data_IF_234452620790
#
_entry.id   IF_234452620790
#
_cell.length_a   1.000
_cell.length_b   1.000
_cell.length_c   1.000
_cell.angle_alpha   90.00
_cell.angle_beta   90.00
_cell.angle_gamma   90.00
#
_symmetry.space_group_name_H-M   'P 1'
#
loop_
_entity.id
_entity.type
_entity.pdbx_description
1 polymer ?
#
# COMPACT_ATOMS: atom_id res chain seq x y z
N UNK A 1 -21.57 29.01 22.81
CA UNK A 1 -22.49 27.81 21.94
C UNK A 1 -21.23 26.95 21.62
N UNK A 2 -20.85 25.86 22.28
CA UNK A 2 -19.81 24.48 21.87
C UNK A 2 -20.37 23.88 20.60
N UNK A 3 -20.24 24.05 19.31
CA UNK A 3 -20.67 23.70 18.26
C UNK A 3 -19.64 22.57 18.18
N UNK A 4 -19.63 21.21 18.88
CA UNK A 4 -18.97 20.11 18.51
C UNK A 4 -18.78 19.77 17.07
N UNK A 5 -17.14 19.90 16.85
CA UNK A 5 -16.81 19.32 15.64
C UNK A 5 -16.46 17.89 15.74
N UNK A 6 -17.24 17.16 14.88
CA UNK A 6 -17.07 15.58 14.85
C UNK A 6 -17.06 15.63 13.53
N UNK A 7 -15.59 15.18 13.58
CA UNK A 7 -14.66 14.87 12.62
C UNK A 7 -14.96 13.51 11.58
N UNK A 8 -15.84 14.33 10.65
CA UNK A 8 -16.18 12.33 9.25
C UNK A 8 -15.15 12.29 8.79
N UNK A 9 -14.17 11.67 9.64
CA UNK A 9 -13.26 10.64 9.08
C UNK A 9 -14.34 9.35 8.38
N UNK A 10 -14.95 9.84 7.41
CA UNK A 10 -15.79 9.25 6.25
C UNK A 10 -14.36 8.39 5.46
N UNK A 11 -14.34 7.03 6.13
CA UNK A 11 -13.36 6.08 5.84
C UNK A 11 -14.26 5.96 4.47
N UNK A 12 -13.56 5.65 3.32
CA UNK A 12 -13.62 5.08 2.27
C UNK A 12 -13.51 3.87 2.32
N UNK A 13 -13.62 2.68 3.17
CA UNK A 13 -13.70 0.97 3.25
C UNK A 13 -15.13 0.72 2.89
N UNK A 14 -16.30 1.73 2.58
CA UNK A 14 -17.03 1.05 2.22
C UNK A 14 -17.70 1.12 0.45
N UNK A 15 -16.13 1.71 -0.10
CA UNK A 15 -16.81 1.62 -1.57
C UNK A 15 -15.99 -0.04 -1.66
N UNK A 16 -15.03 -0.40 -1.43
CA UNK A 16 -14.75 -1.81 -1.50
C UNK A 16 -15.55 -3.08 -1.81
N UNK A 17 -16.67 -2.78 -0.62
CA UNK A 17 -17.43 -4.12 -0.36
C UNK A 17 -18.85 -3.94 -1.20
N UNK A 18 -19.07 -3.20 -2.67
CA UNK A 18 -20.16 -3.04 -3.26
C UNK A 18 -19.85 -3.67 -5.03
N UNK A 19 -18.58 -4.77 -4.90
CA UNK A 19 -18.22 -4.74 -6.48
C UNK A 19 -17.68 -6.49 -6.12
N UNK A 20 -18.10 -7.08 -5.23
CA UNK A 20 -18.40 -8.24 -5.39
C UNK A 20 -19.89 -9.05 -5.37
N UNK A 21 -20.06 -9.14 -6.73
CA UNK A 21 -21.21 -9.98 -7.36
C UNK A 21 -21.19 -11.38 -6.39
N UNK A 22 -21.96 -11.10 -5.28
CA UNK A 22 -22.23 -12.98 -4.61
C UNK A 22 -22.98 -13.56 -5.81
N UNK A 23 -23.04 -13.79 -6.88
CA UNK A 23 -22.88 -14.62 -7.41
C UNK A 23 -22.22 -16.26 -7.22
N UNK A 24 -22.41 -17.03 -6.18
CA UNK A 24 -21.83 -18.02 -6.30
C UNK A 24 -22.42 -18.94 -7.12
N UNK A 25 -22.17 -18.69 -7.84
CA UNK A 25 -22.42 -19.79 -9.38
C UNK A 25 -21.65 -21.36 -8.65
N UNK A 26 -22.72 -21.79 -8.22
CA UNK A 26 -22.39 -23.63 -7.55
C UNK A 26 -21.45 -23.62 -8.46
N UNK A 27 -20.17 -23.68 -8.03
CA UNK A 27 -19.39 -24.53 -8.82
C UNK A 27 -18.96 -26.02 -8.51
N UNK A 28 -19.13 -26.48 -10.20
CA UNK A 28 -19.20 -27.92 -10.02
C UNK A 28 -18.19 -28.66 -9.10
N UNK A 29 -18.72 -29.11 -8.15
CA UNK A 29 -17.74 -30.08 -7.08
C UNK A 29 -17.01 -31.01 -8.36
N UNK A 30 -15.72 -31.00 -8.93
CA UNK A 30 -14.99 -32.05 -9.61
C UNK A 30 -14.51 -32.48 -8.35
N UNK A 31 -14.87 -33.81 -8.27
CA UNK A 31 -13.74 -34.68 -7.74
C UNK A 31 -12.47 -34.88 -7.55
N UNK A 32 -11.43 -33.54 -8.28
CA UNK A 32 -10.55 -33.51 -7.85
C UNK A 32 -9.36 -33.46 -6.67
N UNK A 33 -9.23 -34.72 -6.29
CA UNK A 33 -7.46 -34.57 -5.11
C UNK A 33 -7.11 -33.27 -4.87
N UNK A 34 -7.03 -32.30 -3.89
CA UNK A 34 -6.56 -31.64 -3.53
C UNK A 34 -5.16 -31.34 -3.56
N UNK A 35 -4.77 -30.99 -5.17
CA UNK A 35 -3.05 -30.52 -5.75
C UNK A 35 -2.54 -29.39 -4.42
N UNK A 36 -1.83 -30.01 -3.18
CA UNK A 36 -1.53 -29.46 -2.45
C UNK A 36 -0.01 -28.32 -3.76
N UNK A 37 -0.64 -27.21 -4.14
CA UNK A 37 0.27 -26.35 -4.52
C UNK A 37 1.45 -25.61 -3.85
N UNK A 38 2.23 -26.42 -3.46
CA UNK A 38 3.55 -25.98 -3.08
C UNK A 38 4.52 -25.53 -4.30
N UNK A 39 5.50 -24.34 -3.43
CA UNK A 39 6.28 -23.92 -4.85
C UNK A 39 6.64 -22.32 -4.47
N UNK A 40 7.91 -22.47 -5.88
CA UNK A 40 8.35 -20.59 -5.63
C UNK A 40 7.17 -20.18 -7.02
N UNK A 41 6.99 -18.77 -6.61
CA UNK A 41 6.21 -17.85 -7.44
C UNK A 41 6.72 -16.48 -7.45
N UNK A 42 6.78 -15.77 -8.38
CA UNK A 42 6.64 -14.49 -8.63
C UNK A 42 6.05 -13.54 -9.19
N UNK A 43 6.66 -12.61 -9.15
CA UNK A 43 5.33 -11.23 -9.86
C UNK A 43 5.62 -10.01 -9.40
N UNK A 44 4.80 -9.38 -10.11
CA UNK A 44 4.82 -7.49 -10.37
C UNK A 44 3.50 -7.09 -9.79
N UNK A 45 3.66 -5.64 -8.73
CA UNK A 45 2.90 -5.22 -8.62
C UNK A 45 3.04 -3.91 -8.80
N UNK A 46 1.84 -2.85 -8.83
CA UNK A 46 1.94 -1.55 -9.42
C UNK A 46 0.11 -0.91 -8.77
N UNK A 47 0.35 0.34 -7.92
CA UNK A 47 -0.42 1.15 -7.22
C UNK A 47 -0.78 2.47 -7.18
N UNK A 48 -0.97 3.05 -6.41
CA UNK A 48 -1.13 4.11 -5.51
C UNK A 48 -1.03 4.30 -3.95
N UNK A 49 0.15 5.03 -3.66
CA UNK A 49 -0.03 5.04 -2.49
C UNK A 49 -0.04 6.34 -1.67
N UNK A 50 -1.11 6.49 -0.74
CA UNK A 50 -1.42 7.57 -0.39
C UNK A 50 -0.89 7.67 1.47
N UNK A 51 -0.27 9.22 1.98
CA UNK A 51 0.25 9.16 2.50
C UNK A 51 -0.41 9.98 3.60
N UNK A 52 -0.36 9.65 4.90
CA UNK A 52 -0.92 10.68 5.94
C UNK A 52 0.43 10.86 6.68
N UNK A 53 0.01 12.06 7.79
CA UNK A 53 1.27 12.83 8.01
C UNK A 53 0.62 13.83 8.45
N UNK A 54 1.49 15.32 8.93
CA UNK A 54 1.51 16.60 9.06
C UNK A 54 0.54 16.97 7.66
N UNK A 55 0.99 16.78 6.55
CA UNK A 55 0.17 16.81 5.30
C UNK A 55 -0.19 15.21 4.89
N UNK A 56 -1.49 15.29 4.07
CA UNK A 56 -1.84 14.10 3.00
C UNK A 56 -2.48 14.14 2.01
N UNK A 57 -2.38 12.97 1.38
CA UNK A 57 -2.52 12.77 0.09
C UNK A 57 -4.35 13.67 -0.34
N UNK A 58 -4.87 13.51 1.27
CA UNK A 58 -5.96 13.93 0.84
C UNK A 58 -5.60 15.47 1.35
N UNK A 59 -5.62 16.36 0.41
CA UNK A 59 -5.55 17.82 1.13
C UNK A 59 -6.81 18.26 1.32
N UNK A 60 -6.39 19.75 2.19
CA UNK A 60 -7.83 20.25 2.08
C UNK A 60 -8.71 21.07 0.62
N UNK A 61 -7.92 21.39 -0.49
CA UNK A 61 -8.36 21.57 -1.26
C UNK A 61 -8.55 20.42 -2.33
N UNK A 62 -7.97 18.84 -2.87
CA UNK A 62 -8.25 18.15 -3.50
C UNK A 62 -7.01 16.56 -3.27
N UNK A 63 -7.81 15.45 -3.63
CA UNK A 63 -7.17 14.21 -3.78
C UNK A 63 -5.71 14.52 -4.72
N UNK A 64 -4.43 14.29 -3.95
CA UNK A 64 -2.99 14.29 -4.88
C UNK A 64 -2.81 13.04 -5.20
N UNK A 65 -3.05 12.24 -6.51
CA UNK A 65 -2.68 10.40 -6.36
C UNK A 65 -1.14 10.86 -6.52
N UNK A 66 -0.70 9.79 -6.20
CA UNK A 66 0.49 8.84 -6.29
C UNK A 66 0.85 7.98 -7.41
N UNK A 67 2.07 7.18 -7.35
CA UNK A 67 2.28 6.08 -8.04
C UNK A 67 2.95 5.01 -7.07
N UNK A 68 3.08 3.54 -7.44
CA UNK A 68 3.88 2.61 -7.50
C UNK A 68 4.14 2.06 -8.00
N UNK A 69 5.40 1.09 -8.30
CA UNK A 69 5.32 -0.09 -8.63
C UNK A 69 6.98 -1.01 -7.99
N UNK A 70 6.67 -2.07 -8.67
CA UNK A 70 7.26 -3.15 -7.39
C UNK A 70 7.15 -4.73 -7.83
N UNK A 71 7.98 -5.40 -7.73
CA UNK A 71 7.72 -6.99 -7.88
C UNK A 71 8.36 -7.38 -6.62
N UNK A 72 7.84 -8.99 -6.23
CA UNK A 72 7.94 -9.51 -5.38
C UNK A 72 8.06 -11.10 -5.72
N UNK A 73 8.65 -12.08 -5.04
CA UNK A 73 8.86 -12.94 -5.23
C UNK A 73 8.62 -14.17 -3.73
N UNK A 74 7.94 -15.49 -3.73
CA UNK A 74 7.41 -15.80 -2.45
C UNK A 74 7.59 -17.21 -2.70
N UNK A 75 7.04 -18.20 -1.53
CA UNK A 75 7.45 -19.63 -1.43
C UNK A 75 5.53 -19.91 -0.58
N UNK A 76 5.05 -20.94 -1.25
CA UNK A 76 3.90 -21.16 -1.31
C UNK A 76 4.11 -21.96 -0.42
N UNK A 77 3.82 -22.34 1.27
CA UNK A 77 4.22 -23.70 1.86
C UNK A 77 2.53 -24.44 1.69
N UNK A 78 1.87 -24.33 1.88
CA UNK A 78 0.26 -25.10 1.08
C UNK A 78 -0.81 -24.07 0.92
N UNK A 79 -2.30 -24.47 0.61
CA UNK A 79 -3.16 -23.56 0.43
C UNK A 79 -3.36 -22.14 0.98
N UNK A 80 -2.93 -22.85 2.18
CA UNK A 80 -3.51 -21.47 3.75
C UNK A 80 -1.87 -20.75 3.73
N UNK A 81 -0.82 -20.91 4.15
CA UNK A 81 -0.07 -20.29 4.05
C UNK A 81 1.22 -19.83 2.84
N UNK A 82 1.45 -19.01 2.73
CA UNK A 82 3.16 -18.44 1.63
C UNK A 82 3.31 -17.46 2.46
N UNK A 83 4.97 -17.30 2.77
CA UNK A 83 5.88 -16.34 2.93
C UNK A 83 6.31 -15.47 1.38
N UNK A 84 6.41 -14.32 1.55
CA UNK A 84 7.05 -13.42 0.45
C UNK A 84 8.02 -12.45 0.78
N UNK A 85 8.68 -12.10 0.08
CA UNK A 85 9.35 -10.74 -0.18
C UNK A 85 9.21 -9.52 -1.16
N UNK A 86 9.25 -8.62 -0.96
CA UNK A 86 9.03 -7.38 -2.08
C UNK A 86 9.89 -6.23 -2.04
N UNK A 87 9.86 -5.57 -3.23
CA UNK A 87 10.28 -4.54 -3.03
C UNK A 87 9.86 -3.63 -4.12
N UNK A 88 9.32 -2.02 -3.63
CA UNK A 88 8.60 -1.38 -4.80
C UNK A 88 9.09 0.01 -4.42
N UNK A 89 8.89 1.06 -5.24
CA UNK A 89 9.37 1.98 -5.19
C UNK A 89 8.46 3.05 -6.14
N UNK A 90 8.05 4.34 -5.33
CA UNK A 90 7.03 5.29 -6.00
C UNK A 90 7.25 6.51 -5.23
N UNK A 91 6.35 7.08 -5.60
CA UNK A 91 6.23 8.57 -5.43
C UNK A 91 4.68 9.02 -4.65
N UNK A 92 4.44 9.36 -3.83
CA UNK A 92 3.42 10.20 -3.45
C UNK A 92 2.93 11.79 -3.23
N UNK A 93 2.29 12.13 -3.20
CA UNK A 93 1.97 13.95 -3.40
C UNK A 93 1.20 13.99 -2.09
N UNK A 94 1.63 14.73 -0.66
CA UNK A 94 0.84 15.26 0.01
C UNK A 94 1.10 16.84 0.46
N UNK A 95 -0.33 17.44 0.66
CA UNK A 95 -0.27 19.23 1.14
C UNK A 95 -1.32 18.94 2.21
N UNK A 96 -1.42 20.40 2.80
CA UNK A 96 -1.88 20.91 3.99
C UNK A 96 -3.82 19.83 3.58
N UNK A 97 -3.46 19.89 5.29
CA UNK A 97 -4.72 19.43 5.64
C UNK A 97 -5.87 20.65 6.13
N UNK A 98 -7.32 20.35 6.25
CA UNK A 98 -8.49 21.34 6.67
C UNK A 98 -7.58 21.53 8.02
N UNK A 99 -7.29 21.38 8.89
CA UNK A 99 -6.83 21.68 10.47
C UNK A 99 -5.34 22.55 10.05
N UNK A 100 -4.64 22.32 8.98
CA UNK A 100 -3.30 23.25 8.71
C UNK A 100 -3.92 24.53 7.89
N UNK A 101 -5.20 24.58 7.45
CA UNK A 101 -5.54 25.46 6.63
C UNK A 101 -6.25 26.45 7.77
N UNK A 102 -7.17 26.02 9.04
CA UNK A 102 -7.69 26.51 9.62
C UNK A 102 -7.25 27.31 10.58
N UNK A 103 -5.64 26.35 10.95
CA UNK A 103 -5.08 27.43 12.01
C UNK A 103 -3.69 28.05 11.11
N UNK A 104 -4.20 28.64 9.99
CA UNK A 104 -3.44 29.58 9.33
C UNK A 104 -1.73 29.10 9.66
N UNK A 105 -1.00 28.32 9.39
CA UNK A 105 0.40 27.71 9.81
C UNK A 105 1.37 27.87 8.47
N UNK A 106 2.38 28.66 8.69
CA UNK A 106 3.53 29.08 7.61
C UNK A 106 5.04 28.45 8.41
N UNK A 107 5.66 28.18 7.07
CA UNK A 107 6.82 27.12 7.35
C UNK A 107 8.01 28.37 6.93
N UNK A 108 8.82 29.10 7.45
CA UNK A 108 9.53 30.01 7.70
C UNK A 108 11.00 29.22 6.78
N UNK A 109 11.88 30.01 6.53
CA UNK A 109 13.16 29.64 5.50
C UNK A 109 14.04 28.99 6.58
N UNK A 110 13.73 29.29 7.84
CA UNK A 110 14.53 28.53 9.06
C UNK A 110 14.26 26.97 9.54
N UNK A 111 12.63 26.62 8.62
CA UNK A 111 12.53 25.49 9.13
C UNK A 111 11.34 25.32 10.42
N UNK A 112 11.14 26.64 10.95
CA UNK A 112 10.18 26.61 12.03
C UNK A 112 8.85 27.12 11.89
N UNK A 113 7.78 26.55 12.20
CA UNK A 113 6.55 26.85 12.07
C UNK A 113 6.07 27.96 12.88
N UNK A 114 5.15 28.77 12.17
CA UNK A 114 4.78 30.15 12.69
C UNK A 114 3.44 30.02 12.34
N UNK A 115 2.61 31.31 13.09
CA UNK A 115 1.18 31.04 12.97
C UNK A 115 0.55 32.65 12.18
N UNK A 116 1.89 33.27 11.78
CA UNK A 116 1.85 33.94 10.70
C UNK A 116 2.97 34.74 9.85
N UNK A 117 3.29 35.24 9.08
CA UNK A 117 4.10 35.80 8.11
C UNK A 117 5.40 36.45 9.17
N UNK A 118 6.88 36.07 8.76
CA UNK A 118 7.69 36.82 9.98
C UNK A 118 8.14 38.12 8.84
N UNK A 119 8.35 38.88 8.93
CA UNK A 119 9.07 40.26 8.60
C UNK A 119 10.40 39.92 8.31
N UNK A 120 10.83 39.97 7.14
CA UNK A 120 12.88 39.77 7.15
C UNK A 120 12.74 38.69 7.02
N UNK A 121 12.14 37.60 6.69
CA UNK A 121 12.39 36.46 6.65
C UNK A 121 11.02 35.44 5.45
N UNK A 122 12.24 34.80 4.16
CA UNK A 122 10.94 34.18 3.49
C UNK A 122 10.14 33.23 4.29
N UNK A 123 8.64 33.44 4.12
CA UNK A 123 7.76 32.30 5.02
C UNK A 123 6.28 31.70 3.97
N UNK A 124 6.42 30.70 3.71
CA UNK A 124 5.31 30.45 3.07
C UNK A 124 4.09 29.82 3.86
N UNK A 125 3.21 29.88 3.76
CA UNK A 125 1.34 29.37 4.19
C UNK A 125 1.34 27.91 3.42
N UNK A 126 0.72 27.24 4.78
CA UNK A 126 1.04 25.52 4.09
C UNK A 126 0.17 25.27 3.31
N UNK A 127 -1.18 25.95 3.06
CA UNK A 127 -2.66 26.19 2.28
C UNK A 127 -1.31 25.88 1.22
N UNK A 128 -0.46 27.12 0.40
CA UNK A 128 0.51 27.32 -0.64
C UNK A 128 1.43 26.14 -1.26
N UNK A 129 1.87 25.16 0.17
CA UNK A 129 2.98 24.10 -0.02
C UNK A 129 2.56 22.80 -0.42
N UNK A 130 2.99 21.84 -1.01
CA UNK A 130 3.07 20.55 -1.39
C UNK A 130 4.54 19.69 -1.19
N UNK A 131 3.91 18.48 -0.44
CA UNK A 131 5.53 17.44 -0.22
C UNK A 131 5.33 16.70 -1.14
N UNK A 132 6.40 16.24 -1.73
CA UNK A 132 6.45 15.60 -3.02
C UNK A 132 7.66 13.98 -2.46
N UNK A 133 7.06 13.37 -2.13
CA UNK A 133 7.91 11.98 -1.25
C UNK A 133 8.09 10.97 -2.17
N UNK A 134 9.61 10.94 -2.39
CA UNK A 134 9.43 9.76 -2.90
C UNK A 134 9.83 8.46 -2.04
N UNK A 135 9.80 7.44 -2.29
CA UNK A 135 9.72 6.30 -0.88
C UNK A 135 10.33 4.78 -1.79
N UNK A 136 10.89 3.89 -1.32
CA UNK A 136 11.21 2.71 -1.51
C UNK A 136 10.68 2.25 -0.87
N UNK A 137 10.58 0.93 -0.72
CA UNK A 137 10.01 -0.10 0.35
C UNK A 137 10.59 -1.93 0.31
N UNK A 138 11.17 -2.27 1.24
CA UNK A 138 11.80 -3.47 0.90
C UNK A 138 11.30 -4.15 2.21
N UNK A 139 10.70 -5.49 1.98
CA UNK A 139 9.89 -6.34 3.02
C UNK A 139 9.50 -7.41 2.54
N UNK A 140 9.51 -7.60 4.05
CA UNK A 140 8.39 -9.15 4.27
C UNK A 140 6.57 -9.29 4.89
N UNK A 141 6.17 -10.27 3.65
CA UNK A 141 4.68 -10.61 3.94
C UNK A 141 4.44 -12.24 4.32
N UNK A 142 3.66 -12.47 4.86
CA UNK A 142 2.78 -13.60 5.27
C UNK A 142 1.48 -13.44 4.55
N UNK A 143 1.33 -14.24 3.64
CA UNK A 143 -0.06 -14.38 3.27
C UNK A 143 -0.95 -15.75 3.77
N UNK A 144 -2.15 -15.20 4.32
CA UNK A 144 -2.74 -16.37 4.80
C UNK A 144 -4.15 -16.40 4.25
N UNK A 145 -4.37 -17.26 3.01
CA UNK A 145 -5.46 -17.37 2.37
C UNK A 145 -6.83 -17.87 2.86
N UNK A 146 -7.43 -16.79 3.23
CA UNK A 146 -9.00 -16.94 4.64
C UNK A 146 -9.75 -18.10 3.64
N UNK A 147 -9.69 -18.31 1.74
CA UNK A 147 -10.84 -18.88 1.12
C UNK A 147 -10.47 -20.32 1.68
N UNK A 148 -9.30 -20.59 1.99
CA UNK A 148 -8.82 -21.83 1.80
C UNK A 148 -9.09 -22.40 3.32
N UNK A 149 -9.19 -22.11 4.21
CA UNK A 149 -9.70 -22.02 5.70
C UNK A 149 -11.04 -23.03 5.39
N UNK A 150 -11.87 -23.08 4.66
CA UNK A 150 -13.47 -23.55 4.63
C UNK A 150 -13.49 -24.79 3.86
N UNK A 151 -13.43 -25.64 3.78
CA UNK A 151 -13.37 -27.16 2.85
C UNK A 151 -14.04 -26.82 1.59
N UNK A 152 -15.11 -25.59 1.84
CA UNK A 152 -16.67 -25.63 0.37
C UNK A 152 -15.66 -24.63 -0.25
N UNK A 153 -14.90 -23.84 0.05
CA UNK A 153 -14.13 -22.36 -0.80
C UNK A 153 -12.85 -23.08 -0.64
N UNK A 154 -12.02 -24.41 -0.46
CA UNK A 154 -10.42 -24.21 -0.61
C UNK A 154 -9.67 -24.79 -2.22
N UNK A 155 -11.39 -25.41 -3.05
CA UNK A 155 -10.63 -25.38 -4.47
C UNK A 155 -11.09 -24.58 -5.38
N UNK A 156 -11.29 -22.92 -4.66
CA UNK A 156 -11.93 -21.57 -5.92
C UNK A 156 -10.64 -21.52 -6.38
N UNK A 157 -11.14 -20.52 -7.69
CA UNK A 157 -9.97 -19.87 -8.47
C UNK A 157 -10.04 -18.81 -7.86
N UNK A 158 -10.83 -18.50 -6.94
CA UNK A 158 -10.81 -16.98 -6.13
C UNK A 158 -9.53 -17.34 -4.77
N UNK A 159 -9.09 -16.85 -4.33
CA UNK A 159 -8.28 -16.36 -2.94
C UNK A 159 -8.26 -14.88 -2.83
N UNK A 160 -8.72 -14.93 -1.45
CA UNK A 160 -8.62 -13.74 -0.34
C UNK A 160 -7.81 -14.06 0.68
N UNK A 161 -7.02 -13.24 1.00
CA UNK A 161 -5.81 -13.04 1.79
C UNK A 161 -5.41 -11.72 2.60
N UNK A 162 -5.16 -12.34 3.53
CA UNK A 162 -5.00 -11.04 4.57
C UNK A 162 -3.60 -11.72 4.41
N UNK A 163 -2.58 -10.42 4.75
CA UNK A 163 -0.88 -10.54 4.34
C UNK A 163 -0.60 -9.07 5.47
N UNK A 164 -0.18 -9.49 6.57
CA UNK A 164 0.78 -8.83 8.07
C UNK A 164 1.79 -8.47 7.08
N UNK A 165 2.80 -7.26 7.19
CA UNK A 165 3.86 -7.28 7.07
C UNK A 165 4.26 -6.60 7.90
N UNK A 166 5.55 -6.57 7.34
CA UNK A 166 6.89 -6.17 7.77
C UNK A 166 8.00 -5.10 6.50
N UNK A 167 8.18 -3.96 6.61
CA UNK A 167 8.71 -3.33 5.50
C UNK A 167 9.96 -2.13 5.70
N UNK A 168 11.20 -2.41 5.55
CA UNK A 168 12.10 -0.88 5.56
C UNK A 168 12.22 -0.22 4.07
N UNK A 169 11.88 0.82 5.01
CA UNK A 169 10.93 2.19 4.05
C UNK A 169 11.96 3.49 4.11
N UNK A 170 12.55 3.72 2.77
CA UNK A 170 13.15 4.95 2.91
C UNK A 170 12.36 6.17 2.12
N UNK A 171 12.29 6.90 2.78
CA UNK A 171 11.43 8.49 2.16
C UNK A 171 12.62 9.36 1.68
N UNK A 172 12.04 10.50 0.71
CA UNK A 172 12.83 11.67 0.77
C UNK A 172 11.65 12.71 0.31
N UNK A 173 11.36 13.72 1.25
CA UNK A 173 10.13 14.68 1.12
C UNK A 173 10.77 15.85 0.63
N UNK A 174 10.46 16.52 -0.86
CA UNK A 174 10.89 17.78 -1.21
C UNK A 174 9.44 18.24 -1.02
N UNK A 175 9.80 19.62 -0.82
CA UNK A 175 8.47 20.68 -0.03
C UNK A 175 8.29 21.53 -1.21
N UNK A 176 7.51 21.86 -1.81
CA UNK A 176 7.39 22.82 -2.87
C UNK A 176 6.57 24.03 -2.72
N UNK A 177 6.14 24.69 -3.85
CA UNK A 177 5.08 25.89 -3.53
C UNK A 177 3.99 25.11 -4.76
N UNK A 178 3.16 25.28 -4.84
CA UNK A 178 1.78 24.83 -5.29
C UNK A 178 1.59 25.87 -6.56
N UNK A 179 2.04 26.90 -6.26
CA UNK A 179 1.97 27.71 -7.83
C UNK A 179 2.78 27.92 -8.27
N UNK A 180 3.97 27.68 -8.21
CA UNK A 180 5.42 28.03 -9.25
C UNK A 180 6.49 26.96 -9.79
N UNK A 181 5.66 25.73 -8.12
CA UNK A 181 6.46 24.51 -8.14
C UNK A 181 7.59 24.43 -7.98
N UNK A 182 8.01 25.70 -7.81
CA UNK A 182 9.32 26.01 -6.85
C UNK A 182 10.02 24.95 -5.60
N UNK A 183 11.02 24.45 -5.68
CA UNK A 183 11.21 23.70 -4.21
C UNK A 183 11.90 24.30 -3.24
N UNK A 184 11.08 25.05 -2.19
CA UNK A 184 11.28 25.36 -0.64
C UNK A 184 12.11 24.80 0.03
N UNK A 185 12.22 23.76 0.19
CA UNK A 185 13.21 22.73 1.22
C UNK A 185 13.60 21.42 -0.03
N UNK A 186 14.76 21.08 0.00
CA UNK A 186 15.06 19.81 -0.12
C UNK A 186 15.39 18.54 1.20
N UNK A 187 14.68 17.45 1.26
CA UNK A 187 14.36 16.60 2.21
C UNK A 187 15.77 15.61 1.72
N UNK A 188 15.77 15.29 3.30
CA UNK A 188 16.91 14.14 3.07
C UNK A 188 16.28 13.00 3.19
N UNK A 189 16.96 12.19 2.82
CA UNK A 189 16.33 10.67 2.82
C UNK A 189 16.62 9.96 4.62
N UNK A 190 14.95 9.39 4.91
CA UNK A 190 14.76 9.33 5.74
C UNK A 190 14.77 7.25 5.79
N UNK A 191 15.22 6.91 7.21
CA UNK A 191 14.79 5.57 7.48
C UNK A 191 13.66 5.05 8.48
N UNK A 192 12.64 4.47 7.45
CA UNK A 192 11.40 3.59 8.70
C UNK A 192 11.44 2.67 8.68
N UNK A 193 10.82 2.19 10.22
CA UNK A 193 10.46 0.96 10.12
C UNK A 193 8.82 0.93 9.88
N UNK A 194 7.95 -0.19 9.00
CA UNK A 194 6.70 0.17 8.19
C UNK A 194 6.05 -1.58 8.70
N UNK A 195 5.06 -0.56 9.16
CA UNK A 195 4.34 -2.11 10.10
C UNK A 195 3.02 -2.46 10.34
N UNK A 196 1.89 -3.29 9.32
CA UNK A 196 0.90 -3.57 9.01
C UNK A 196 0.42 -4.65 8.12
N UNK A 197 -1.14 -4.42 7.40
CA UNK A 197 -1.43 -5.76 7.04
C UNK A 197 -2.46 -5.03 5.62
N UNK A 198 -2.37 -6.16 4.55
CA UNK A 198 -3.00 -6.19 3.35
C UNK A 198 -4.39 -6.83 3.49
N UNK A 199 -5.09 -6.42 2.40
CA UNK A 199 -6.18 -7.27 2.10
C UNK A 199 -5.87 -7.89 0.57
N UNK A 200 -5.68 -9.04 -0.12
CA UNK A 200 -5.89 -9.26 -1.12
C UNK A 200 -6.58 -10.26 -1.85
N UNK A 201 -7.26 -9.66 -2.94
CA UNK A 201 -8.14 -10.86 -3.62
C UNK A 201 -7.46 -11.08 -5.19
N UNK A 202 -7.51 -11.94 -5.23
CA UNK A 202 -6.71 -12.52 -6.40
C UNK A 202 -7.65 -14.06 -7.26
N UNK A 203 -7.33 -13.73 -8.43
CA UNK A 203 -7.88 -14.82 -9.23
C UNK A 203 -7.14 -15.87 -9.89
N UNK A 204 -6.84 -16.70 -10.36
CA UNK A 204 -6.52 -17.80 -11.17
C UNK A 204 -6.59 -17.68 -12.22
N UNK A 205 -5.91 -17.19 -13.16
CA UNK A 205 -6.78 -17.19 -14.73
C UNK A 205 -6.08 -18.60 -15.81
N UNK A 206 -5.16 -19.42 -15.18
CA UNK A 206 -4.53 -20.70 -15.27
C UNK A 206 -3.78 -21.02 -14.08
N UNK A 207 -3.37 -22.05 -14.22
CA UNK A 207 -2.23 -22.77 -13.37
C UNK A 207 -0.75 -22.29 -12.60
N UNK A 208 -0.54 -21.23 -13.72
CA UNK A 208 0.92 -20.42 -13.78
C UNK A 208 0.18 -19.40 -12.89
N UNK A 209 -0.53 -18.66 -13.75
CA UNK A 209 -1.09 -16.67 -13.63
C UNK A 209 -1.73 -16.61 -13.04
N UNK A 210 -1.95 -15.44 -11.79
CA UNK A 210 -2.53 -14.90 -10.85
C UNK A 210 -2.99 -13.64 -10.96
N UNK A 211 -4.14 -12.86 -11.40
CA UNK A 211 -4.39 -11.76 -11.47
C UNK A 211 -5.04 -11.36 -10.16
N UNK A 212 -4.45 -10.14 -9.33
CA UNK A 212 -5.28 -9.76 -8.09
C UNK A 212 -5.32 -8.08 -7.84
N UNK A 213 -5.98 -7.88 -6.86
CA UNK A 213 -6.16 -6.60 -6.56
C UNK A 213 -5.39 -6.10 -4.73
N UNK A 214 -5.41 -5.46 -4.22
CA UNK A 214 -4.68 -5.73 -2.84
C UNK A 214 -4.72 -3.56 -2.76
N UNK A 215 -5.10 -4.22 -1.51
CA UNK A 215 -5.64 -3.03 -0.38
C UNK A 215 -4.59 -2.85 1.06
N UNK A 216 -4.09 -1.91 1.61
CA UNK A 216 -3.48 -2.24 3.04
C UNK A 216 -2.88 -0.93 3.36
N UNK A 217 -2.81 -1.04 4.96
CA UNK A 217 -2.50 0.06 5.43
C UNK A 217 -0.66 -0.29 6.22
N UNK A 218 0.16 0.79 6.23
CA UNK A 218 1.08 0.38 6.80
C UNK A 218 1.28 1.45 7.40
N UNK A 219 1.67 1.39 9.32
CA UNK A 219 2.45 2.57 9.92
C UNK A 219 3.80 2.55 9.93
N UNK A 220 4.30 4.15 9.56
CA UNK A 220 5.91 4.12 9.68
C UNK A 220 6.27 4.57 11.13
N UNK A 221 7.54 3.73 11.15
CA UNK A 221 7.98 4.54 12.25
C UNK A 221 8.25 5.85 12.13
N UNK A 222 8.71 6.65 13.48
CA UNK A 222 9.31 8.20 13.43
C UNK A 222 7.99 9.55 12.42
N UNK A 223 8.24 10.39 12.17
CA UNK A 223 7.73 11.73 12.02
C UNK A 223 7.99 12.27 10.94
N UNK A 224 8.57 11.86 9.84
CA UNK A 224 9.33 12.79 8.73
C UNK A 224 8.94 12.29 7.29
N UNK A 225 7.63 11.45 7.46
CA UNK A 225 7.08 11.34 6.26
C UNK A 225 6.91 11.92 5.33
N UNK A 226 6.60 13.67 5.53
CA UNK A 226 6.62 14.26 4.18
C UNK A 226 7.73 15.61 4.44
N UNK A 227 8.49 15.24 5.27
CA UNK A 227 9.06 16.57 5.49
C UNK A 227 9.04 17.93 6.57
N UNK A 228 7.33 17.73 6.41
CA UNK A 228 7.29 19.35 7.24
C UNK A 228 7.89 18.78 8.80
N UNK A 229 8.01 19.83 9.65
CA UNK A 229 7.43 20.03 11.01
C UNK A 229 6.94 18.89 11.41
N UNK A 230 7.59 18.07 12.18
CA UNK A 230 6.28 17.51 13.35
C UNK A 230 5.11 18.59 13.99
N UNK A 231 4.01 19.12 13.99
CA UNK A 231 3.05 19.57 14.65
C UNK A 231 1.65 19.18 15.26
N UNK A 232 1.08 18.20 14.27
CA UNK A 232 -0.22 18.17 14.53
C UNK A 232 -0.03 16.05 14.56
N UNK A 233 0.60 15.82 13.88
CA UNK A 233 0.20 14.50 13.61
C UNK A 233 1.42 13.18 14.13
N UNK A 234 1.92 12.72 15.05
CA UNK A 234 2.77 12.00 15.55
C UNK A 234 3.07 11.09 14.62
N UNK A 235 2.20 10.56 14.41
CA UNK A 235 1.92 9.09 13.07
C UNK A 235 1.90 9.14 11.75
N UNK A 236 2.81 8.24 11.35
CA UNK A 236 2.63 8.51 9.60
C UNK A 236 2.11 7.17 9.31
N UNK A 237 1.03 7.53 8.53
CA UNK A 237 0.70 5.95 7.78
C UNK A 237 1.03 6.69 6.29
N UNK A 238 0.68 4.83 5.50
CA UNK A 238 1.08 5.20 4.18
C UNK A 238 -0.44 4.15 3.86
N UNK A 239 -2.01 4.25 3.08
CA UNK A 239 -2.54 3.68 2.34
C UNK A 239 -2.28 3.36 1.23
N UNK A 240 -1.91 1.87 0.86
CA UNK A 240 -1.83 1.64 -0.74
C UNK A 240 -2.82 0.75 -1.39
N UNK A 241 -3.02 1.34 -2.63
CA UNK A 241 -4.35 0.13 -3.35
C UNK A 241 -3.71 -0.07 -4.90
N UNK A 242 -3.75 -1.13 -5.39
CA UNK A 242 -3.29 -1.64 -6.57
C UNK A 242 -3.31 -2.88 -7.22
N UNK A 243 -3.10 -3.47 -7.95
CA UNK A 243 -2.95 -4.45 -8.93
C UNK A 243 -1.66 -5.33 -8.95
N UNK A 244 -1.81 -6.83 -8.78
CA UNK A 244 -0.81 -7.54 -8.87
C UNK A 244 -0.87 -8.62 -9.98
N UNK A 245 -0.01 -9.15 -10.59
CA UNK A 245 0.48 -9.97 -11.44
C UNK A 245 1.41 -11.25 -11.02
N UNK A 246 0.68 -12.57 -10.78
CA UNK A 246 1.75 -13.33 -10.00
C UNK A 246 1.95 -14.50 -10.96
N UNK A 247 3.13 -15.30 -11.55
CA UNK A 247 3.44 -16.40 -12.07
C UNK A 247 3.71 -17.33 -11.03
N UNK A 248 3.39 -18.41 -11.08
CA UNK A 248 3.58 -20.23 -10.36
C UNK A 248 5.19 -20.80 -11.34
N UNK A 249 6.11 -20.83 -10.31
CA UNK A 249 7.28 -21.73 -10.75
C UNK A 249 6.94 -22.87 -10.91
N UNK A 250 5.70 -23.35 -10.55
CA UNK A 250 5.88 -25.01 -9.86
C UNK A 250 6.55 -25.84 -11.19
N UNK A 251 7.49 -26.27 -11.47
CA UNK A 251 7.47 -27.34 -12.29
C UNK A 251 6.30 -28.87 -11.76
N UNK A 252 6.13 -29.18 -12.52
CA UNK A 252 4.98 -30.35 -12.61
C UNK A 252 6.12 -31.70 -12.55
N UNK A 253 7.00 -32.08 -11.48
CA UNK A 253 7.59 -33.31 -11.14
C UNK A 253 7.05 -34.59 -11.17
N UNK A 254 5.68 -34.39 -11.22
CA UNK A 254 4.80 -34.70 -11.30
C UNK A 254 4.47 -35.94 -12.70
N UNK A 255 4.77 -35.12 -13.92
CA UNK A 255 4.47 -35.58 -15.09
C UNK A 255 5.71 -36.12 -15.65
N UNK A 256 7.13 -35.75 -15.11
CA UNK A 256 8.36 -36.45 -15.72
C UNK A 256 8.04 -37.96 -15.21
N UNK A 257 7.69 -38.37 -14.03
CA UNK A 257 7.85 -39.66 -13.04
C UNK A 257 6.59 -40.68 -13.75
N UNK A 258 5.44 -40.28 -14.23
CA UNK A 258 4.66 -41.15 -15.39
C UNK A 258 5.63 -41.69 -16.74
N UNK A 259 6.08 -40.06 -17.34
CA UNK A 259 6.68 -40.81 -18.36
C UNK A 259 7.97 -41.89 -18.50
N UNK A 260 8.46 -41.74 -17.46
CA UNK A 260 9.59 -42.42 -17.30
C UNK A 260 9.16 -44.19 -16.60
N UNK A 261 8.08 -44.18 -16.36
CA UNK A 261 7.34 -45.42 -16.00
C UNK A 261 6.58 -46.60 -17.00
N UNK A 262 6.89 -45.79 -18.19
CA UNK A 262 5.80 -46.29 -19.44
C UNK A 262 6.89 -46.73 -20.51
N UNK A 263 8.36 -46.47 -20.40
CA UNK A 263 9.24 -47.12 -21.37
C UNK A 263 10.35 -47.83 -20.46
N UNK A 264 9.98 -48.72 -19.40
CA UNK A 264 10.81 -49.94 -19.44
C UNK A 264 9.74 -51.22 -19.14
#
# INVERSE_FOLDING_TARGET
MKKSLRTKIGLPIATLAAILPLSVTRAEVNDGVQKDEQGWYVGIEGGMPFGFSTFSSFGHDKTRLGWEAGFYGGYRFNNIWSAELSAKYGEMNLAAQDCCAERNYWLGSDGTIYKASVLGMDCWEYTQLKSQVRMAQLGARVNINLLALFPQTANSRWEVAASPHLYLVTTKADIQNLTDGTTVKKGSTHWHLGYGADLQVGYRLNDRLKLGIFSGLTRLTGNRLDGMPEYLHKNNYVWESGIRLGVNLLKDEKARRVETTHHQ
#
